data_IF_310789795404
#
_entry.id   IF_310789795404
#
_cell.length_a   1.000
_cell.length_b   1.000
_cell.length_c   1.000
_cell.angle_alpha   90.00
_cell.angle_beta   90.00
_cell.angle_gamma   90.00
#
_symmetry.space_group_name_H-M   'P 1'
#
loop_
_entity.id
_entity.type
_entity.pdbx_description
1 polymer ?
#
# COMPACT_ATOMS: atom_id res chain seq x y z
N UNK A 1 11.10 17.98 15.70
CA UNK A 1 11.01 17.97 14.77
C UNK A 1 9.69 17.88 14.12
N UNK A 2 9.75 18.79 12.58
CA UNK A 2 8.35 18.91 12.68
C UNK A 2 7.74 17.88 11.61
N UNK A 3 6.38 17.09 12.39
CA UNK A 3 5.62 16.07 12.15
C UNK A 3 5.10 17.13 10.74
N UNK A 4 5.49 16.56 9.41
CA UNK A 4 4.92 17.16 8.17
C UNK A 4 3.63 16.33 8.17
N UNK A 5 2.56 17.23 8.36
CA UNK A 5 1.22 16.86 8.78
C UNK A 5 1.36 16.44 6.75
N UNK A 6 1.25 15.55 6.15
CA UNK A 6 0.65 15.22 4.73
C UNK A 6 -0.30 15.21 4.82
N UNK A 7 -0.92 16.37 4.33
CA UNK A 7 -2.32 16.94 3.78
C UNK A 7 -2.59 16.42 2.54
N UNK A 8 -3.18 15.04 2.70
CA UNK A 8 -3.69 14.08 1.19
C UNK A 8 -4.79 15.09 0.89
N UNK A 9 -4.90 15.68 -0.52
CA UNK A 9 -6.00 16.04 -1.03
C UNK A 9 -7.64 14.75 -0.83
N UNK A 10 -8.42 14.89 -0.63
CA UNK A 10 -9.45 14.04 -0.92
C UNK A 10 -9.49 12.99 -1.92
N UNK A 11 -9.11 13.46 -3.16
CA UNK A 11 -8.80 12.56 -4.62
C UNK A 11 -7.90 11.26 -3.95
N UNK A 12 -6.95 11.75 -3.24
CA UNK A 12 -5.40 11.18 -3.11
C UNK A 12 -6.00 9.84 -2.01
N UNK A 13 -6.93 10.85 -0.64
CA UNK A 13 -7.20 9.28 0.17
C UNK A 13 -7.87 8.59 -0.29
N UNK A 14 -8.91 9.05 -1.62
CA UNK A 14 -9.76 7.64 -2.30
C UNK A 14 -8.78 6.77 -2.48
N UNK A 15 -7.94 7.54 -3.58
CA UNK A 15 -6.91 6.53 -4.45
C UNK A 15 -6.28 5.30 -3.25
N UNK A 16 -5.85 5.82 -2.31
CA UNK A 16 -4.94 4.98 -1.13
C UNK A 16 -6.10 4.11 -0.78
N UNK A 17 -7.25 4.64 -0.15
CA UNK A 17 -8.21 3.30 -0.29
C UNK A 17 -8.82 2.32 -0.89
N UNK A 18 -8.77 2.73 -1.90
CA UNK A 18 -8.78 1.64 -3.18
C UNK A 18 -7.65 0.77 -3.58
N UNK A 19 -6.75 1.46 -3.34
CA UNK A 19 -5.43 0.67 -3.45
C UNK A 19 -5.38 -0.32 -2.58
N UNK A 20 -5.22 0.14 -1.34
CA UNK A 20 -5.84 -0.64 0.01
C UNK A 20 -6.23 -1.58 0.10
N UNK A 21 -7.25 -1.30 -0.65
CA UNK A 21 -8.01 -2.45 -0.72
C UNK A 21 -7.43 -3.78 -1.73
N UNK A 22 -7.32 -2.68 -2.54
CA UNK A 22 -7.18 -4.12 -4.05
C UNK A 22 -5.81 -4.79 -3.34
N UNK A 23 -4.89 -4.19 -2.43
CA UNK A 23 -3.60 -4.80 -2.14
C UNK A 23 -4.28 -5.89 -1.02
N UNK A 24 -4.69 -5.55 -0.18
CA UNK A 24 -5.44 -6.67 0.83
C UNK A 24 -6.49 -8.07 -0.20
N UNK A 25 -7.14 -7.92 -1.17
CA UNK A 25 -7.61 -8.74 -2.20
C UNK A 25 -6.37 -9.68 -2.63
N UNK A 26 -5.12 -8.97 -3.17
CA UNK A 26 -3.98 -10.00 -3.73
C UNK A 26 -3.50 -10.29 -2.94
N UNK A 27 -3.39 -9.77 -1.40
CA UNK A 27 -2.28 -10.40 -0.54
C UNK A 27 -3.52 -12.12 -0.16
N UNK A 28 -4.75 -12.20 0.16
CA UNK A 28 -5.72 -12.91 0.52
C UNK A 28 -5.34 -13.86 -0.57
N UNK A 29 -5.61 -13.70 -1.72
CA UNK A 29 -5.53 -14.78 -2.99
C UNK A 29 -3.69 -15.12 -3.12
N UNK A 30 -3.12 -14.52 -2.30
CA UNK A 30 -1.45 -15.08 -2.42
C UNK A 30 -1.65 -15.58 -0.93
N UNK A 31 -2.65 -15.88 -0.15
CA UNK A 31 -2.51 -16.75 1.04
C UNK A 31 -2.29 -16.09 2.39
N UNK A 32 -2.06 -14.97 2.51
CA UNK A 32 -1.52 -13.38 3.43
C UNK A 32 -2.53 -13.79 4.02
N UNK A 33 -2.08 -13.90 5.59
CA UNK A 33 -3.16 -13.76 6.82
C UNK A 33 -3.64 -12.46 6.75
N UNK A 34 -4.59 -12.02 6.40
CA UNK A 34 -5.49 -10.53 6.52
C UNK A 34 -5.55 -10.24 8.03
N UNK A 35 -4.54 -9.53 8.48
CA UNK A 35 -4.74 -9.11 10.25
C UNK A 35 -4.19 -7.40 9.82
N UNK A 36 -5.00 -6.84 11.22
CA UNK A 36 -4.57 -5.23 11.07
C UNK A 36 -3.19 -5.37 10.88
N UNK A 37 -2.20 -5.63 11.37
CA UNK A 37 -0.96 -5.37 11.16
C UNK A 37 -0.29 -5.39 9.15
N UNK A 38 -1.06 -5.99 8.55
CA UNK A 38 -0.85 -6.44 7.27
C UNK A 38 -1.44 -5.28 6.41
N UNK A 39 -2.52 -4.97 6.65
CA UNK A 39 -3.24 -3.08 6.34
C UNK A 39 -2.36 -2.42 6.49
N UNK A 40 -1.94 -2.24 8.46
CA UNK A 40 -1.49 -1.10 8.01
C UNK A 40 0.17 -0.82 7.57
N UNK A 41 1.05 -2.47 7.17
CA UNK A 41 1.59 -2.29 6.88
C UNK A 41 1.90 -1.89 5.03
N UNK A 42 0.58 -2.21 4.51
CA UNK A 42 0.10 -1.99 3.21
C UNK A 42 0.15 -0.65 2.97
N UNK A 43 -0.72 0.29 4.23
CA UNK A 43 -1.38 1.56 4.12
C UNK A 43 -0.16 2.41 4.14
N UNK A 44 1.24 2.24 5.38
CA UNK A 44 2.25 2.48 5.07
C UNK A 44 3.16 2.83 3.81
N UNK A 45 3.19 1.60 3.47
CA UNK A 45 3.78 1.68 2.21
C UNK A 45 3.40 2.82 0.75
N UNK A 46 2.01 2.47 0.71
CA UNK A 46 0.88 3.30 -0.14
C UNK A 46 1.44 5.11 -0.01
N UNK A 47 1.11 5.39 1.15
CA UNK A 47 1.79 6.74 2.19
C UNK A 47 3.00 6.78 1.89
N UNK A 48 3.67 5.98 1.86
CA UNK A 48 5.49 6.42 1.76
C UNK A 48 5.34 7.03 0.01
N UNK A 49 5.10 6.03 -0.79
CA UNK A 49 4.97 5.80 -2.02
C UNK A 49 4.26 7.55 -2.82
N UNK A 50 2.85 7.84 -1.99
CA UNK A 50 2.01 8.66 -2.36
C UNK A 50 3.13 10.41 -1.82
N UNK A 51 4.31 10.17 -0.91
CA UNK A 51 4.62 10.88 -0.59
C UNK A 51 5.65 11.30 -1.36
N UNK A 52 6.06 10.40 -2.00
CA UNK A 52 7.16 10.37 -3.05
C UNK A 52 6.86 10.98 -4.77
N UNK A 53 5.56 10.87 -4.37
CA UNK A 53 4.74 11.75 -5.36
C UNK A 53 4.49 10.85 -6.81
N UNK A 54 4.06 9.39 -6.20
CA UNK A 54 3.87 8.40 -7.21
C UNK A 54 2.31 8.51 -7.06
N UNK A 55 1.38 8.37 -8.59
CA UNK A 55 0.18 8.79 -7.92
C UNK A 55 -0.74 7.63 -9.39
N UNK A 56 -0.22 6.90 -9.76
CA UNK A 56 -0.42 5.49 -10.44
C UNK A 56 -0.80 4.63 -9.73
N UNK A 57 -2.06 4.01 -9.75
CA UNK A 57 -2.75 2.97 -8.91
C UNK A 57 -2.30 2.14 -9.10
N UNK A 58 -1.76 1.38 -10.29
CA UNK A 58 -1.17 0.19 -10.48
C UNK A 58 0.43 0.12 -9.87
N UNK A 59 1.22 1.30 -9.65
CA UNK A 59 2.81 1.24 -9.23
C UNK A 59 2.23 1.36 -7.66
N UNK A 60 1.39 2.13 -7.25
CA UNK A 60 1.44 2.21 -5.39
C UNK A 60 0.45 0.59 -5.47
N UNK A 61 -0.05 -0.15 -5.94
CA UNK A 61 0.04 -1.39 -5.53
C UNK A 61 0.58 -2.28 -5.63
N UNK A 62 1.28 -2.09 -6.89
CA UNK A 62 2.77 -3.08 -7.07
C UNK A 62 3.92 -2.99 -5.54
N UNK A 63 3.89 -1.39 -5.22
CA UNK A 63 4.72 -0.70 -4.15
C UNK A 63 4.53 -1.73 -3.11
N UNK A 64 3.50 -1.60 -2.66
CA UNK A 64 2.66 -1.91 -1.57
C UNK A 64 2.55 -3.64 -1.15
N UNK A 65 2.63 -4.72 -2.81
CA UNK A 65 3.08 -5.98 -2.34
C UNK A 65 3.87 -6.23 -2.40
N UNK A 66 4.92 -5.50 -2.80
CA UNK A 66 6.03 -5.61 -2.60
C UNK A 66 7.15 -5.09 -0.83
N UNK A 67 6.45 -4.92 0.10
CA UNK A 67 6.39 -5.38 1.31
C UNK A 67 6.17 -6.18 1.86
N UNK A 68 5.37 -7.23 1.67
CA UNK A 68 4.74 -8.71 1.79
C UNK A 68 5.68 -9.45 1.26
N UNK A 69 6.38 -10.41 2.96
CA UNK A 69 6.85 -11.58 2.45
C UNK A 69 6.56 -12.60 1.23
N UNK A 70 5.26 -12.35 1.06
CA UNK A 70 5.04 -13.75 0.40
C UNK A 70 5.35 -13.16 -1.42
N UNK A 71 5.37 -11.92 -1.62
CA UNK A 71 5.56 -11.31 -3.02
C UNK A 71 7.10 -11.48 -2.92
N UNK A 72 7.96 -11.85 -2.15
CA UNK A 72 9.20 -11.99 -2.38
C UNK A 72 9.78 -13.20 -2.93
N UNK A 73 8.73 -14.72 -2.39
CA UNK A 73 9.30 -15.78 -3.39
C UNK A 73 8.47 -16.01 -4.38
N UNK A 74 7.98 -15.10 -4.76
CA UNK A 74 7.56 -15.58 -6.16
C UNK A 74 8.15 -15.26 -7.69
N UNK A 75 9.70 -14.17 -6.75
CA UNK A 75 10.55 -13.85 -7.43
C UNK A 75 11.61 -14.52 -7.71
N UNK A 76 12.13 -15.29 -7.15
CA UNK A 76 12.94 -16.27 -6.93
C UNK A 76 13.18 -17.46 -7.92
#
# INVERSE_FOLDING_TARGET
MPKRSVRFDPDTVTILDQCLHEAVQKAAVLGAEIGEDLRNRLASALIEAATHGERDVARLVEFAMCVLPAHRNVRA
#
